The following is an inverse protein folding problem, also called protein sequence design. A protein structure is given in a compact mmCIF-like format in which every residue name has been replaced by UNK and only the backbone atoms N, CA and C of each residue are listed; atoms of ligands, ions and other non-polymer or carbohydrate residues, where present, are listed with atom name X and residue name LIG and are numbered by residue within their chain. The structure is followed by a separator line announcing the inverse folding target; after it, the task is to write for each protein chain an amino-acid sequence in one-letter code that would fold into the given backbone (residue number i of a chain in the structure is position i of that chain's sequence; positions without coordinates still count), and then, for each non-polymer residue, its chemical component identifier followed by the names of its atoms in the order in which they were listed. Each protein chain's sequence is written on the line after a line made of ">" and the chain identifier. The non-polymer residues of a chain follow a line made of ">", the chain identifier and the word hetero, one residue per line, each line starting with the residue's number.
data_IF_518826293519
#
_entry.id   IF_518826293519
#
_cell.length_a   1.000
_cell.length_b   1.000
_cell.length_c   1.000
_cell.angle_alpha   90.00
_cell.angle_beta   90.00
_cell.angle_gamma   90.00
#
_symmetry.space_group_name_H-M   'P 1'
#
loop_
_entity.id
_entity.type
_entity.pdbx_description
1 polymer ?
#
# COMPACT_ATOMS: atom_id res chain seq x y z
N UNK A 1 48.41 65.90 -6.37
CA UNK A 1 49.09 63.82 -6.38
C UNK A 1 47.47 63.39 -5.52
N UNK A 2 47.63 63.90 -4.90
CA UNK A 2 46.25 63.51 -3.79
C UNK A 2 45.00 62.83 -4.09
N UNK A 3 44.69 63.23 -5.07
CA UNK A 3 43.33 62.99 -5.55
C UNK A 3 43.39 61.28 -6.11
N UNK A 4 44.64 61.11 -6.45
CA UNK A 4 44.79 59.86 -7.33
C UNK A 4 44.95 58.68 -6.55
N UNK A 5 45.24 58.86 -4.78
CA UNK A 5 45.59 57.75 -4.05
C UNK A 5 43.61 57.75 -3.68
N UNK A 6 42.83 58.17 -3.60
CA UNK A 6 41.28 58.45 -3.39
C UNK A 6 40.70 56.94 -4.19
N UNK A 7 40.92 57.40 -5.49
CA UNK A 7 40.28 57.33 -6.47
C UNK A 7 40.30 55.51 -6.43
N UNK A 8 41.91 55.04 -6.39
CA UNK A 8 42.28 54.17 -6.48
C UNK A 8 41.72 52.69 -5.17
N UNK A 9 41.46 53.55 -4.14
CA UNK A 9 41.45 53.19 -3.04
C UNK A 9 39.34 52.85 -3.01
N UNK A 10 38.77 53.83 -4.10
CA UNK A 10 37.43 53.50 -3.74
C UNK A 10 36.97 51.89 -5.08
N UNK A 11 38.01 52.35 -6.06
CA UNK A 11 37.84 50.88 -7.11
C UNK A 11 38.55 49.67 -6.59
N UNK A 12 39.48 49.74 -6.04
CA UNK A 12 39.89 48.37 -4.72
C UNK A 12 38.49 48.17 -3.97
N UNK A 13 37.98 49.12 -3.59
CA UNK A 13 36.51 48.47 -2.65
C UNK A 13 35.71 48.48 -3.53
N UNK A 14 35.73 49.06 -4.53
CA UNK A 14 34.21 48.06 -5.16
C UNK A 14 34.54 46.67 -5.87
N UNK A 15 35.88 46.35 -6.43
CA UNK A 15 35.87 45.14 -6.92
C UNK A 15 36.18 44.37 -5.71
N UNK A 16 36.59 44.60 -4.61
CA UNK A 16 36.76 43.77 -3.28
C UNK A 16 35.22 42.90 -3.30
N UNK A 17 34.23 44.23 -2.96
CA UNK A 17 32.48 44.17 -2.62
C UNK A 17 32.02 43.54 -3.93
N UNK A 18 32.37 43.56 -5.40
CA UNK A 18 31.54 43.00 -5.94
C UNK A 18 32.04 41.65 -5.75
N UNK A 19 33.28 40.94 -5.79
CA UNK A 19 34.11 39.85 -5.81
C UNK A 19 33.04 38.90 -4.18
N UNK A 20 32.95 39.27 -3.34
CA UNK A 20 32.91 38.97 -2.17
C UNK A 20 30.56 38.49 -2.85
N UNK A 21 30.36 39.94 -3.10
CA UNK A 21 29.00 39.64 -3.75
C UNK A 21 28.36 38.24 -4.96
N UNK A 22 29.81 37.76 -5.53
CA UNK A 22 29.53 37.48 -6.49
C UNK A 22 29.70 35.51 -6.00
N UNK A 23 30.55 35.59 -4.45
CA UNK A 23 31.19 34.48 -4.12
C UNK A 23 29.56 34.17 -3.18
N UNK A 24 29.37 34.87 -2.76
CA UNK A 24 28.00 34.79 -1.45
C UNK A 24 26.57 34.21 -2.49
N UNK A 25 26.35 34.54 -3.80
CA UNK A 25 25.66 34.45 -4.15
C UNK A 25 26.07 33.08 -5.08
N UNK A 26 27.11 32.31 -5.53
CA UNK A 26 27.86 31.28 -5.91
C UNK A 26 27.36 29.92 -4.53
N UNK A 27 27.90 30.45 -3.41
CA UNK A 27 27.51 29.76 -2.27
C UNK A 27 26.20 29.27 -1.69
N UNK A 28 24.87 30.32 -2.28
CA UNK A 28 23.66 30.29 -2.16
C UNK A 28 23.09 29.61 -2.99
N UNK A 29 23.63 29.86 -4.18
CA UNK A 29 23.39 28.36 -5.43
C UNK A 29 23.57 27.00 -5.46
N UNK A 30 24.76 26.78 -4.38
CA UNK A 30 25.59 25.83 -3.80
C UNK A 30 24.55 24.91 -3.19
N UNK A 31 24.11 25.95 -2.71
CA UNK A 31 23.61 25.07 -1.32
C UNK A 31 21.95 24.50 -1.75
N UNK A 32 21.23 25.87 -2.48
CA UNK A 32 19.77 25.49 -2.76
C UNK A 32 20.27 23.93 -3.51
N UNK A 33 21.13 24.03 -4.60
CA UNK A 33 21.58 22.80 -5.40
C UNK A 33 21.81 21.18 -4.67
N UNK A 34 22.37 21.73 -3.50
CA UNK A 34 22.11 20.58 -2.31
C UNK A 34 21.34 20.41 -1.30
N UNK A 35 20.48 20.94 -1.12
CA UNK A 35 18.86 20.76 -0.90
C UNK A 35 18.54 20.28 -1.33
N UNK A 36 17.98 20.24 -2.79
CA UNK A 36 17.10 19.90 -3.60
C UNK A 36 17.60 18.14 -4.30
N UNK A 37 19.51 18.65 -4.64
CA UNK A 37 19.50 17.13 -4.07
C UNK A 37 19.47 15.98 -3.48
N UNK A 38 19.21 16.44 -1.81
CA UNK A 38 18.96 15.28 -1.02
C UNK A 38 17.38 15.26 -0.54
N UNK A 39 17.23 16.72 -0.70
CA UNK A 39 15.31 16.34 -1.17
C UNK A 39 14.18 15.47 -1.96
N UNK A 40 14.84 15.14 -3.11
CA UNK A 40 14.87 14.32 -4.27
C UNK A 40 14.51 13.05 -3.53
N UNK A 41 15.52 12.18 -3.28
CA UNK A 41 15.53 10.78 -3.02
C UNK A 41 14.87 10.44 -2.00
N UNK A 42 14.62 11.60 -1.10
CA UNK A 42 13.62 11.16 -0.18
C UNK A 42 12.10 11.26 -0.22
N UNK A 43 12.04 12.64 -0.91
CA UNK A 43 10.54 12.50 -1.45
C UNK A 43 10.32 11.14 -2.92
N UNK A 44 11.15 10.69 -3.28
CA UNK A 44 10.87 9.55 -4.19
C UNK A 44 10.92 8.26 -3.59
N UNK A 45 11.78 8.19 -2.32
CA UNK A 45 11.64 7.15 -1.32
C UNK A 45 10.51 7.16 -0.67
N UNK A 46 9.85 8.25 -0.32
CA UNK A 46 8.53 8.42 0.67
C UNK A 46 7.10 7.83 -0.11
N UNK A 47 7.04 8.34 -1.68
CA UNK A 47 6.28 7.91 -2.82
C UNK A 47 6.43 6.00 -3.21
N UNK A 48 6.95 6.06 -3.08
CA UNK A 48 7.56 4.46 -2.92
C UNK A 48 6.67 3.52 -1.83
N UNK A 49 7.30 4.52 -0.43
CA UNK A 49 6.74 3.84 0.37
C UNK A 49 5.15 3.64 0.84
N UNK A 50 4.93 4.64 0.32
CA UNK A 50 3.05 5.11 0.34
C UNK A 50 2.26 3.88 -0.89
N UNK A 51 3.12 3.88 -1.94
CA UNK A 51 2.79 3.30 -2.89
C UNK A 51 2.71 1.81 -2.22
N UNK A 52 3.56 1.08 -1.90
CA UNK A 52 3.72 -0.23 -1.44
C UNK A 52 3.13 -0.34 0.04
N UNK A 53 2.38 0.68 0.82
CA UNK A 53 1.52 0.56 1.73
C UNK A 53 0.22 0.24 1.06
N UNK A 54 -0.02 1.22 0.04
CA UNK A 54 -1.22 0.97 -0.36
C UNK A 54 -1.48 -0.16 -1.01
N UNK A 55 -0.79 -0.63 -1.59
CA UNK A 55 -0.54 -1.91 -2.59
C UNK A 55 -0.83 -3.32 -1.30
N UNK A 56 -0.25 -3.14 -0.45
CA UNK A 56 -0.39 -4.25 1.34
C UNK A 56 -1.83 -4.00 1.67
N UNK A 57 -2.31 -2.34 1.99
CA UNK A 57 -4.30 -2.39 2.03
C UNK A 57 -5.07 -3.15 1.46
N UNK A 58 -4.99 -2.74 0.16
CA UNK A 58 -5.47 -3.40 -0.95
C UNK A 58 -5.23 -5.11 -0.62
N UNK A 59 -4.18 -5.87 -0.50
CA UNK A 59 -3.89 -6.95 -0.61
C UNK A 59 -5.14 -7.55 0.61
N UNK A 60 -4.65 -6.63 1.86
CA UNK A 60 -5.58 -6.85 2.75
C UNK A 60 -7.01 -7.09 3.14
N UNK A 61 -7.54 -5.88 2.36
CA UNK A 61 -8.55 -5.86 1.91
C UNK A 61 -9.45 -6.79 1.17
N UNK A 62 -8.50 -7.45 0.40
CA UNK A 62 -9.09 -8.68 -0.78
C UNK A 62 -9.08 -9.71 -0.03
N UNK A 63 -8.46 -9.98 1.09
CA UNK A 63 -8.33 -10.86 2.17
C UNK A 63 -10.01 -11.30 2.48
N UNK A 64 -9.92 -9.57 3.33
CA UNK A 64 -11.30 -9.87 4.18
C UNK A 64 -12.44 -9.76 3.54
N UNK A 65 -12.44 -9.14 2.09
CA UNK A 65 -13.40 -9.43 0.89
C UNK A 65 -13.81 -10.94 0.92
N UNK A 66 -12.80 -11.95 0.64
CA UNK A 66 -12.42 -13.25 0.22
C UNK A 66 -13.29 -14.12 1.66
N UNK A 67 -12.82 -13.87 2.75
CA UNK A 67 -13.55 -14.45 3.78
C UNK A 67 -14.92 -13.91 3.90
N UNK A 68 -15.08 -12.49 3.61
CA UNK A 68 -16.52 -12.74 3.77
C UNK A 68 -17.47 -13.27 2.24
N UNK A 69 -17.24 -12.85 1.36
CA UNK A 69 -18.08 -13.34 0.35
C UNK A 69 -18.08 -15.12 0.17
N UNK A 70 -16.80 -15.73 0.85
CA UNK A 70 -16.76 -17.64 0.88
C UNK A 70 -17.65 -17.76 2.01
N UNK A 71 -18.04 -16.80 3.09
CA UNK A 71 -18.43 -17.46 4.33
C UNK A 71 -20.07 -17.42 3.93
N UNK A 72 -20.36 -16.13 3.39
CA UNK A 72 -21.71 -16.11 2.63
C UNK A 72 -22.24 -17.05 1.87
N UNK A 73 -21.59 -17.43 0.56
CA UNK A 73 -21.88 -18.17 -0.39
C UNK A 73 -21.54 -20.04 0.72
N UNK A 74 -21.33 -20.22 1.70
CA UNK A 74 -21.04 -21.33 2.26
C UNK A 74 -22.59 -21.90 2.87
N UNK A 75 -23.23 -20.63 3.61
CA UNK A 75 -24.02 -20.68 4.64
C UNK A 75 -25.13 -20.45 3.55
N UNK A 76 -25.33 -19.56 2.24
CA UNK A 76 -26.38 -19.12 1.51
C UNK A 76 -27.22 -20.22 0.74
N UNK A 77 -26.85 -21.22 0.63
CA UNK A 77 -27.17 -22.49 -0.38
C UNK A 77 -27.26 -23.68 0.27
N UNK A 78 -27.61 -24.57 0.17
CA UNK A 78 -27.94 -26.15 0.65
C UNK A 78 -26.28 -26.88 -0.39
N UNK A 79 -26.33 -26.50 -1.60
CA UNK A 79 -25.26 -26.88 -2.22
C UNK A 79 -24.54 -25.50 -2.12
N UNK A 80 -23.06 -25.54 -1.42
CA UNK A 80 -22.22 -24.53 -1.15
C UNK A 80 -21.55 -23.75 -2.93
N UNK A 81 -21.73 -22.30 -3.05
CA UNK A 81 -21.62 -22.28 -4.33
C UNK A 81 -19.63 -21.39 -4.12
N UNK A 82 -19.08 -22.00 -3.26
CA UNK A 82 -17.89 -21.47 -2.84
C UNK A 82 -16.96 -21.97 -4.00
N UNK A 83 -16.61 -22.56 -4.66
CA UNK A 83 -15.99 -22.65 -6.23
C UNK A 83 -16.20 -21.55 -7.13
N UNK A 84 -17.58 -21.21 -7.47
CA UNK A 84 -17.75 -20.06 -8.20
C UNK A 84 -17.20 -18.79 -7.21
N UNK A 85 -17.07 -18.65 -6.20
CA UNK A 85 -16.70 -17.32 -5.38
C UNK A 85 -15.95 -17.43 -5.41
N UNK A 86 -15.01 -18.84 -5.15
CA UNK A 86 -13.37 -18.72 -5.00
C UNK A 86 -12.78 -18.15 -6.08
N UNK A 87 -13.27 -18.49 -7.10
CA UNK A 87 -12.76 -18.01 -8.53
C UNK A 87 -12.71 -16.17 -8.80
N UNK A 88 -13.84 -15.44 -7.55
CA UNK A 88 -13.61 -13.58 -7.88
C UNK A 88 -13.06 -13.23 -6.96
N UNK A 89 -11.70 -14.09 -6.50
CA UNK A 89 -10.70 -13.53 -5.75
C UNK A 89 -9.28 -13.48 -6.36
N UNK A 90 -9.13 -12.16 -6.71
CA UNK A 90 -8.02 -11.80 -7.40
C UNK A 90 -6.24 -12.72 -6.97
N UNK A 91 -6.10 -13.00 -5.89
CA UNK A 91 -4.83 -13.42 -5.19
C UNK A 91 -5.15 -14.95 -4.92
N UNK A 92 -4.67 -16.09 -5.83
CA UNK A 92 -4.32 -17.66 -6.03
C UNK A 92 -3.81 -17.87 -4.63
N UNK A 93 -2.92 -17.20 -3.50
CA UNK A 93 -2.49 -17.45 -2.22
C UNK A 93 -3.48 -17.29 -1.32
N UNK A 94 -3.98 -16.53 -1.29
CA UNK A 94 -5.79 -16.04 -0.61
C UNK A 94 -7.02 -16.99 -0.77
N UNK A 95 -7.21 -17.41 -1.85
CA UNK A 95 -7.73 -18.12 -2.56
C UNK A 95 -7.75 -19.62 -2.29
N UNK A 96 -6.46 -20.05 -1.80
CA UNK A 96 -6.46 -21.13 -1.31
C UNK A 96 -6.52 -21.68 0.19
N UNK A 97 -5.96 -20.63 0.51
CA UNK A 97 -6.09 -20.44 2.58
C UNK A 97 -7.28 -19.76 2.59
N UNK A 98 -8.21 -19.85 2.65
CA UNK A 98 -9.56 -19.53 2.72
C UNK A 98 -9.99 -20.84 2.95
N UNK A 99 -10.09 -21.09 4.55
CA UNK A 99 -11.23 -21.74 5.06
C UNK A 99 -12.65 -21.56 5.42
N UNK A 100 -13.99 -22.37 5.00
CA UNK A 100 -15.05 -22.21 5.23
C UNK A 100 -15.57 -23.61 5.74
N UNK A 101 -16.42 -23.28 6.80
CA UNK A 101 -17.39 -24.58 7.04
C UNK A 101 -18.54 -24.38 8.10
N UNK A 102 -19.71 -25.18 8.10
CA UNK A 102 -20.58 -24.64 8.38
C UNK A 102 -20.64 -25.44 10.08
N UNK A 103 -20.73 -24.56 11.51
CA UNK A 103 -20.70 -25.54 12.73
C UNK A 103 -21.85 -25.75 13.25
N UNK A 104 -22.69 -25.50 12.72
CA UNK A 104 -24.61 -25.69 13.16
C UNK A 104 -25.24 -24.85 11.99
N UNK A 105 -26.78 -25.39 12.17
CA UNK A 105 -27.49 -25.69 11.01
C UNK A 105 -27.42 -23.46 10.91
N UNK A 106 -27.37 -22.85 9.71
CA UNK A 106 -27.37 -21.64 9.46
C UNK A 106 -26.33 -20.85 10.20
N UNK A 107 -25.32 -21.46 10.41
CA UNK A 107 -24.10 -20.76 11.43
C UNK A 107 -22.42 -21.23 10.53
N UNK A 108 -21.92 -20.43 10.14
CA UNK A 108 -20.90 -20.34 8.63
C UNK A 108 -19.75 -20.05 9.82
N UNK A 109 -18.75 -20.28 9.66
CA UNK A 109 -17.22 -19.76 10.11
C UNK A 109 -16.36 -19.85 8.92
N UNK A 110 -16.11 -18.73 8.54
CA UNK A 110 -14.69 -18.22 7.45
C UNK A 110 -13.59 -17.61 8.00
N UNK A 111 -12.61 -18.11 7.58
CA UNK A 111 -11.45 -17.91 8.53
C UNK A 111 -10.35 -18.09 7.58
N UNK A 112 -9.34 -17.27 7.50
CA UNK A 112 -7.91 -17.15 6.82
C UNK A 112 -6.88 -17.15 7.72
N UNK A 113 -5.87 -17.51 7.14
CA UNK A 113 -4.50 -17.55 7.84
C UNK A 113 -3.42 -17.93 7.02
N UNK A 114 -2.81 -16.54 6.80
CA UNK A 114 -1.53 -16.55 5.90
C UNK A 114 0.15 -16.24 6.48
N UNK A 115 0.78 -16.72 7.25
CA UNK A 115 1.97 -16.69 7.84
C UNK A 115 2.99 -17.10 6.69
N UNK A 116 3.88 -16.26 6.28
CA UNK A 116 4.53 -16.54 5.15
C UNK A 116 5.99 -15.61 5.42
N UNK A 117 7.20 -16.30 5.06
CA UNK A 117 8.08 -15.51 4.92
C UNK A 117 8.92 -15.36 3.38
N UNK A 118 9.35 -14.76 2.99
CA UNK A 118 10.26 -14.82 1.59
C UNK A 118 11.35 -13.79 1.25
N UNK A 119 12.39 -14.10 1.00
CA UNK A 119 13.32 -13.37 0.97
C UNK A 119 13.16 -11.86 -0.23
N UNK A 120 13.60 -10.54 0.04
CA UNK A 120 13.43 -9.62 -0.15
C UNK A 120 14.62 -9.03 -0.52
N UNK A 121 14.63 -7.60 -1.31
CA UNK A 121 15.58 -6.89 -1.51
C UNK A 121 16.56 -6.59 -0.43
N UNK A 122 17.79 -6.30 -0.67
CA UNK A 122 18.51 -5.97 0.53
C UNK A 122 18.70 -7.08 1.65
N UNK A 123 18.38 -8.81 1.09
CA UNK A 123 18.86 -9.83 2.15
C UNK A 123 17.63 -9.73 3.65
N UNK A 124 16.99 -8.77 3.47
CA UNK A 124 15.98 -8.50 4.37
C UNK A 124 14.40 -9.58 3.82
N UNK A 125 14.41 -10.06 5.21
CA UNK A 125 13.08 -10.40 4.70
C UNK A 125 11.53 -10.55 4.86
N UNK A 126 10.84 -10.11 3.89
CA UNK A 126 9.90 -9.58 4.06
C UNK A 126 8.87 -11.10 4.85
N UNK A 127 8.04 -10.34 6.22
CA UNK A 127 7.17 -11.35 6.49
C UNK A 127 5.92 -10.69 6.68
N UNK A 128 4.92 -12.05 5.80
CA UNK A 128 3.26 -11.51 5.41
C UNK A 128 3.23 -12.61 6.47
N UNK A 129 2.09 -11.71 7.66
CA UNK A 129 1.10 -12.15 8.72
C UNK A 129 -0.54 -12.08 8.59
N UNK A 130 -0.76 -11.89 8.18
CA UNK A 130 -2.60 -12.14 7.95
C UNK A 130 -3.52 -13.36 8.74
N UNK A 131 -4.51 -12.39 9.83
CA UNK A 131 -5.36 -13.45 10.36
C UNK A 131 -6.66 -12.97 10.44
N UNK A 132 -7.34 -13.11 9.90
CA UNK A 132 -9.14 -13.15 9.58
C UNK A 132 -9.61 -13.91 10.06
N UNK A 133 -10.88 -13.76 10.91
CA UNK A 133 -12.17 -14.87 11.12
C UNK A 133 -13.81 -14.10 10.83
N UNK A 134 -14.23 -14.50 10.45
CA UNK A 134 -15.78 -13.88 10.25
C UNK A 134 -16.89 -14.91 10.50
N UNK A 135 -17.93 -14.95 11.60
CA UNK A 135 -19.29 -15.48 11.75
C UNK A 135 -20.34 -15.37 11.38
N UNK A 136 -20.66 -15.84 10.48
CA UNK A 136 -22.42 -15.51 9.83
C UNK A 136 -23.44 -16.65 10.64
N UNK A 137 -24.03 -15.68 10.99
CA UNK A 137 -25.84 -16.27 11.48
C UNK A 137 -26.59 -16.15 10.40
N UNK A 138 -27.08 -17.44 9.41
CA UNK A 138 -27.96 -16.30 8.36
C UNK A 138 -29.64 -16.38 8.42
N UNK A 139 -30.52 -15.83 8.46
CA UNK A 139 -32.28 -15.47 9.05
C UNK A 139 -32.89 -15.87 8.06
N UNK A 140 -32.72 -15.85 6.52
CA UNK A 140 -33.53 -16.07 5.84
C UNK A 140 -33.41 -16.25 4.32
N UNK A 141 -31.72 -16.72 4.06
CA UNK A 141 -31.77 -17.62 2.78
C UNK A 141 -32.73 -18.70 2.77
N UNK A 142 -33.26 -18.64 1.56
CA UNK A 142 -34.68 -20.15 0.95
C UNK A 142 -33.13 -20.55 0.32
N UNK A 143 -33.84 -22.25 0.14
CA UNK A 143 -32.52 -22.86 -0.33
C UNK A 143 -32.97 -23.05 -1.84
N UNK A 144 -31.68 -22.05 -2.82
CA UNK A 144 -31.81 -22.62 -4.20
C UNK A 144 -33.05 -22.11 -5.34
N UNK A 145 -32.74 -22.45 -6.81
CA UNK A 145 -33.78 -22.55 -7.43
C UNK A 145 -34.45 -23.25 -7.15
N UNK A 146 -36.21 -23.29 -7.33
CA UNK A 146 -36.84 -24.71 -7.33
C UNK A 146 -36.62 -25.54 -7.87
N UNK A 147 -36.76 -26.71 -7.44
CA UNK A 147 -36.99 -28.06 -8.29
C UNK A 147 -37.35 -28.28 -9.75
N UNK A 148 -36.81 -28.21 -10.57
CA UNK A 148 -37.22 -28.46 -11.79
C UNK A 148 -38.49 -29.77 -11.29
N UNK A 149 -39.62 -28.92 -11.82
CA UNK A 149 -41.17 -29.47 -11.52
C UNK A 149 -41.62 -28.87 -10.51
N UNK A 150 -41.88 -27.50 -9.82
CA UNK A 150 -42.92 -26.89 -8.58
C UNK A 150 -43.64 -26.19 -9.28
N UNK A 151 -44.98 -26.38 -8.68
CA UNK A 151 -45.86 -24.94 -9.73
C UNK A 151 -45.69 -23.51 -9.42
N UNK A 152 -45.86 -23.02 -10.52
CA UNK A 152 -45.51 -21.52 -10.37
C UNK A 152 -47.12 -20.18 -9.59
#
# INVERSE_FOLDING_TARGET
>A
MQYRKCAEHSLLSRTVVHRIASLMARAQRGQTMAEYALAMPILAALLVGLALAGFYAFRAASADWGVFITGVAEGSYQTPATAQVRSSIIWPDIRSRIAAGQSAPRQVRSQIFIEDSRPWILSINLIEAHRGSTFFRLWRFYPGPPPPGGPE
#
